data_IF_126268378716
#
_entry.id   IF_126268378716
#
_cell.length_a   1.000
_cell.length_b   1.000
_cell.length_c   1.000
_cell.angle_alpha   90.00
_cell.angle_beta   90.00
_cell.angle_gamma   90.00
#
_symmetry.space_group_name_H-M   'P 1'
#
loop_
_entity.id
_entity.type
_entity.pdbx_description
1 polymer ?
#
# COMPACT_ATOMS: atom_id res chain seq x y z
N UNK A 1 7.94 18.89 -21.77
CA UNK A 1 9.05 18.11 -21.04
C UNK A 1 8.11 16.81 -20.48
N UNK A 2 8.89 16.00 -20.37
CA UNK A 2 8.20 14.92 -19.63
C UNK A 2 9.50 14.23 -19.10
N UNK A 3 8.71 14.15 -17.57
CA UNK A 3 9.41 13.45 -16.57
C UNK A 3 8.66 12.36 -15.62
N UNK A 4 9.43 12.04 -14.67
CA UNK A 4 8.65 11.40 -13.17
C UNK A 4 9.64 11.71 -11.88
N UNK A 5 8.57 11.40 -11.18
CA UNK A 5 8.76 12.14 -10.15
C UNK A 5 8.76 10.50 -9.12
N UNK A 6 9.50 10.12 -8.32
CA UNK A 6 9.42 8.90 -7.60
C UNK A 6 9.44 9.63 -5.91
N UNK A 7 8.22 8.90 -5.39
CA UNK A 7 7.92 9.42 -4.03
C UNK A 7 7.72 7.73 -3.09
N UNK A 8 7.59 7.98 -1.92
CA UNK A 8 6.79 7.01 -1.32
C UNK A 8 5.90 7.76 -0.08
N UNK A 9 4.89 6.82 -0.54
CA UNK A 9 3.88 7.24 0.21
C UNK A 9 3.76 6.27 2.01
N UNK A 10 3.45 6.24 2.78
CA UNK A 10 3.07 5.55 4.13
C UNK A 10 1.49 5.50 4.59
N UNK A 11 0.74 4.01 4.17
CA UNK A 11 -0.44 3.53 4.11
C UNK A 11 -0.61 2.92 5.40
N UNK A 12 -1.45 3.01 6.47
CA UNK A 12 -1.96 2.07 7.22
C UNK A 12 -2.92 1.13 6.73
N UNK A 13 -2.91 -0.21 7.26
CA UNK A 13 -3.70 -1.21 6.71
C UNK A 13 -4.01 -1.25 7.92
N UNK A 14 -5.37 -1.23 8.26
CA UNK A 14 -6.17 -1.53 9.91
C UNK A 14 -7.08 -3.07 9.29
N UNK A 15 -6.35 -4.28 9.68
CA UNK A 15 -7.29 -5.86 9.95
C UNK A 15 -6.90 -6.79 11.35
N UNK A 16 -7.63 -6.99 11.84
CA UNK A 16 -8.12 -8.25 12.91
C UNK A 16 -7.48 -7.73 13.97
N UNK A 17 -7.91 -6.30 14.46
CA UNK A 17 -7.13 -5.61 15.68
C UNK A 17 -5.88 -5.38 15.69
N UNK A 18 -5.27 -5.64 14.46
CA UNK A 18 -3.90 -4.88 13.54
C UNK A 18 -3.47 -3.29 12.69
N UNK A 19 -2.87 -2.87 12.92
CA UNK A 19 -2.72 -1.23 12.59
C UNK A 19 -1.08 -1.84 11.79
N UNK A 20 -0.54 -1.49 10.33
CA UNK A 20 0.34 -2.01 10.05
C UNK A 20 0.53 -0.42 9.17
N UNK A 21 1.48 0.04 9.50
CA UNK A 21 2.13 1.04 8.38
C UNK A 21 2.74 0.83 7.30
N UNK A 22 2.58 0.72 6.08
CA UNK A 22 3.37 0.14 4.85
C UNK A 22 4.03 1.21 4.24
N UNK A 23 5.26 1.31 3.98
CA UNK A 23 5.77 2.08 3.11
C UNK A 23 5.31 1.44 1.50
N UNK A 24 4.76 2.48 0.42
CA UNK A 24 4.53 2.35 -0.62
C UNK A 24 4.92 3.27 -1.49
N UNK A 25 6.09 2.15 -2.15
CA UNK A 25 6.46 3.86 -3.71
C UNK A 25 5.70 3.62 -5.09
N UNK A 26 5.28 5.01 -5.01
CA UNK A 26 4.06 5.59 -6.07
C UNK A 26 5.22 6.09 -6.99
N UNK A 27 4.61 6.30 -8.20
CA UNK A 27 5.25 7.29 -9.03
C UNK A 27 4.77 8.39 -10.14
N UNK A 28 4.82 9.67 -10.13
CA UNK A 28 3.70 10.44 -10.66
C UNK A 28 4.41 11.20 -12.20
N UNK A 29 3.51 10.53 -12.61
CA UNK A 29 4.16 11.07 -14.48
C UNK A 29 3.84 12.10 -15.14
N UNK A 30 4.65 13.25 -15.17
CA UNK A 30 4.25 14.55 -15.96
C UNK A 30 4.18 13.96 -17.51
N UNK A 31 2.89 14.38 -18.53
CA UNK A 31 3.29 13.87 -19.97
C UNK A 31 1.93 14.86 -20.47
N UNK A 32 2.65 16.09 -21.39
CA UNK A 32 2.02 16.63 -22.25
C UNK A 32 1.45 17.65 -21.36
N UNK A 33 2.07 18.09 -20.47
CA UNK A 33 1.29 19.09 -19.27
C UNK A 33 0.59 18.90 -18.23
N UNK A 34 0.15 17.21 -18.28
CA UNK A 34 -0.92 17.00 -16.91
C UNK A 34 0.17 15.56 -16.52
N UNK A 35 -0.77 15.39 -15.09
CA UNK A 35 0.15 14.59 -13.85
C UNK A 35 -0.63 13.27 -13.81
N UNK A 36 0.06 12.06 -13.99
CA UNK A 36 -0.36 11.04 -13.50
C UNK A 36 0.30 10.02 -12.68
N UNK A 37 -0.92 9.52 -11.70
CA UNK A 37 0.14 8.69 -10.41
C UNK A 37 -0.28 6.99 -10.78
N UNK A 38 1.01 6.30 -10.43
CA UNK A 38 1.26 4.63 -11.32
C UNK A 38 1.43 4.19 -9.51
N UNK A 39 1.29 3.16 -9.73
CA UNK A 39 1.95 2.34 -8.62
C UNK A 39 2.03 0.52 -8.94
N UNK A 40 3.49 0.34 -9.22
CA UNK A 40 3.16 -1.00 -9.72
C UNK A 40 2.41 -2.20 -8.43
N UNK A 41 2.83 -2.14 -7.06
CA UNK A 41 2.40 -3.18 -6.00
C UNK A 41 1.46 -2.05 -4.94
N UNK A 42 0.59 -1.59 -5.19
CA UNK A 42 -0.74 -2.53 -5.76
C UNK A 42 -0.46 -1.67 -6.88
N UNK A 43 -1.42 -2.31 -8.06
CA UNK A 43 -0.96 -2.02 -9.65
C UNK A 43 -2.22 -0.55 -9.45
N UNK A 44 -1.60 0.06 -9.82
CA UNK A 44 -2.96 1.39 -9.74
C UNK A 44 -2.39 2.51 -10.98
N UNK A 45 -3.50 2.77 -11.50
CA UNK A 45 -3.34 4.16 -12.46
C UNK A 45 -4.44 4.97 -12.39
N UNK A 46 -4.11 6.30 -11.96
CA UNK A 46 -5.21 7.26 -11.77
C UNK A 46 -5.33 7.34 -13.15
N UNK A 47 -6.33 8.08 -13.76
CA UNK A 47 -6.95 9.55 -14.45
C UNK A 47 -5.56 10.44 -14.69
N UNK A 48 -5.44 11.41 -15.65
CA UNK A 48 -4.61 12.63 -15.75
C UNK A 48 -5.27 13.91 -15.12
N UNK A 49 -4.54 14.68 -14.42
CA UNK A 49 -5.10 15.59 -13.53
C UNK A 49 -4.15 16.91 -14.32
N UNK A 50 -4.67 18.16 -14.16
CA UNK A 50 -4.01 19.13 -14.30
C UNK A 50 -2.96 19.78 -13.38
N UNK A 51 -2.87 19.73 -11.98
CA UNK A 51 -1.74 19.48 -11.15
C UNK A 51 -1.44 18.56 -10.01
N UNK A 52 0.09 18.27 -9.96
CA UNK A 52 1.03 17.51 -9.00
C UNK A 52 0.11 16.84 -7.76
N UNK A 53 -1.10 17.62 -7.14
CA UNK A 53 -1.41 17.75 -5.73
C UNK A 53 -2.86 16.48 -5.75
N UNK A 54 -3.55 16.83 -7.30
CA UNK A 54 -4.41 16.25 -7.11
C UNK A 54 -4.43 14.61 -8.11
N UNK A 55 -3.02 14.47 -8.66
CA UNK A 55 -2.79 13.20 -9.53
C UNK A 55 -1.78 12.36 -7.85
N UNK A 56 -0.97 13.02 -6.90
CA UNK A 56 -0.84 12.22 -5.98
C UNK A 56 -1.68 11.99 -4.85
N UNK A 57 -2.45 12.80 -4.11
CA UNK A 57 -3.78 12.46 -3.59
C UNK A 57 -4.67 11.51 -4.06
N UNK A 58 -4.62 11.54 -5.52
CA UNK A 58 -6.09 10.27 -6.12
C UNK A 58 -5.13 9.01 -6.37
N UNK A 59 -3.74 8.92 -6.39
CA UNK A 59 -3.00 8.01 -5.95
C UNK A 59 -2.85 7.34 -5.27
N UNK A 60 -2.85 8.13 -4.00
CA UNK A 60 -2.67 7.86 -2.90
C UNK A 60 -3.70 6.79 -2.39
N UNK A 61 -5.15 7.29 -2.79
CA UNK A 61 -6.15 6.92 -2.06
C UNK A 61 -6.45 6.01 -2.69
N UNK A 62 -6.48 5.88 -3.79
CA UNK A 62 -6.55 4.55 -4.98
C UNK A 62 -5.25 3.65 -4.21
N UNK A 63 -4.22 3.65 -3.90
CA UNK A 63 -3.37 2.58 -3.37
C UNK A 63 -3.96 2.22 -2.28
N UNK A 64 -4.36 2.96 -0.95
CA UNK A 64 -4.54 3.03 0.25
C UNK A 64 -5.91 1.87 -0.07
N UNK A 65 -7.16 2.17 -1.08
CA UNK A 65 -8.03 0.77 -1.39
C UNK A 65 -7.89 -0.22 -1.37
N UNK A 66 -6.68 -0.45 -2.52
CA UNK A 66 -6.90 -1.34 -2.86
C UNK A 66 -5.44 -2.52 -1.82
N UNK A 67 -4.65 -1.86 -1.13
CA UNK A 67 -4.17 -2.36 -0.11
C UNK A 67 -5.25 -2.89 1.02
N UNK A 68 -6.14 -1.75 1.67
CA UNK A 68 -7.04 -2.46 2.34
C UNK A 68 -7.65 -3.18 1.84
N UNK A 69 -8.48 -3.65 0.82
CA UNK A 69 -9.30 -4.48 -0.27
C UNK A 69 -8.32 -6.06 0.29
N UNK A 70 -6.80 -5.60 0.21
CA UNK A 70 -6.33 -7.08 0.13
C UNK A 70 -6.01 -7.81 1.27
N UNK A 71 -6.07 -6.43 2.68
CA UNK A 71 -6.53 -7.10 4.24
C UNK A 71 -7.56 -7.68 4.42
N UNK A 72 -8.52 -7.30 3.26
CA UNK A 72 -9.97 -7.88 3.89
C UNK A 72 -9.96 -9.85 3.33
N UNK A 73 -9.08 -9.81 2.32
CA UNK A 73 -9.40 -10.90 1.36
C UNK A 73 -8.07 -12.20 2.01
N UNK A 74 -7.28 -11.38 2.62
CA UNK A 74 -5.85 -12.03 3.14
C UNK A 74 -5.67 -11.71 4.25
N UNK A 75 -6.65 -11.84 5.67
CA UNK A 75 -6.26 -11.16 6.47
C UNK A 75 -4.45 -11.07 7.19
N UNK A 76 -4.05 -10.33 7.91
CA UNK A 76 -2.60 -9.56 8.07
C UNK A 76 -2.64 -10.99 9.32
N UNK A 77 -1.37 -12.12 8.92
CA UNK A 77 -1.34 -12.91 10.08
C UNK A 77 0.69 -12.39 10.17
N UNK A 78 0.23 -11.69 11.20
CA UNK A 78 1.87 -10.87 12.04
C UNK A 78 2.30 -12.62 12.74
N UNK A 79 3.03 -13.38 12.21
CA UNK A 79 3.37 -14.23 12.57
C UNK A 79 2.56 -15.28 13.39
N UNK A 80 3.21 -16.64 13.08
CA UNK A 80 2.27 -17.92 13.80
C UNK A 80 2.85 -17.68 14.96
N UNK A 81 1.90 -17.66 16.00
CA UNK A 81 2.06 -17.30 17.31
C UNK A 81 1.62 -18.96 18.17
N UNK A 82 2.24 -19.67 17.10
CA UNK A 82 2.10 -21.31 17.63
C UNK A 82 3.87 -21.37 17.96
N UNK A 83 4.37 -21.72 19.41
CA UNK A 83 5.73 -22.35 19.90
C UNK A 83 5.82 -23.11 19.27
N UNK A 84 7.32 -23.52 18.19
CA UNK A 84 7.52 -24.57 17.09
C UNK A 84 7.72 -25.80 18.32
N UNK A 85 7.82 -25.30 19.55
CA UNK A 85 8.38 -25.97 20.42
C UNK A 85 7.49 -25.81 21.47
N UNK A 86 6.69 -26.85 22.17
CA UNK A 86 5.78 -27.47 22.78
C UNK A 86 7.04 -28.18 23.97
N UNK A 87 7.41 -28.20 25.01
CA UNK A 87 7.99 -28.92 25.64
C UNK A 87 7.47 -30.31 26.09
N UNK A 88 7.94 -31.44 25.83
CA UNK A 88 6.91 -32.73 26.06
C UNK A 88 6.53 -33.47 27.37
N UNK A 89 6.67 -31.83 28.62
CA UNK A 89 6.68 -31.99 29.90
C UNK A 89 5.38 -31.00 30.59
N UNK A 90 4.88 -30.81 29.41
CA UNK A 90 3.90 -29.36 29.79
C UNK A 90 2.53 -29.89 30.57
N UNK A 91 1.97 -31.30 29.78
CA UNK A 91 1.07 -32.30 30.49
C UNK A 91 1.40 -33.33 31.61
N UNK A 92 1.85 -33.01 32.66
CA UNK A 92 1.71 -33.76 33.96
C UNK A 92 0.20 -33.76 34.70
#
# INVERSE_FOLDING_TARGET
MHFRLNATIEVDQVGNGLAVQTPVPIQLAHRRGQWQGLCEAPPVTTPMFDNLEEALIACAEQVAAELQGAVAERPLIAGRITPNDIPKNVFR
#
